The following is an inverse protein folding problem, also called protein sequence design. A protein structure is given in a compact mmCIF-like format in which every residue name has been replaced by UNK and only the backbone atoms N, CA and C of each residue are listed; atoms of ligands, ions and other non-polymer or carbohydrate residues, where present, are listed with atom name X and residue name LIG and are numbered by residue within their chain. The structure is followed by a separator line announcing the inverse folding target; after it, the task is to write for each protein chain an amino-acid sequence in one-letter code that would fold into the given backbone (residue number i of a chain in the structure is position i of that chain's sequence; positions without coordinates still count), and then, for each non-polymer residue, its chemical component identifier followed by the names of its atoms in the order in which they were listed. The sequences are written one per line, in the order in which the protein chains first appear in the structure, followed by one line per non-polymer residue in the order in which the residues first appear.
data_IF_589215366399
#
_entry.id   IF_589215366399
#
_cell.length_a   1.000
_cell.length_b   1.000
_cell.length_c   1.000
_cell.angle_alpha   90.00
_cell.angle_beta   90.00
_cell.angle_gamma   90.00
#
_symmetry.space_group_name_H-M   'P 1'
#
loop_
_entity.id
_entity.type
_entity.pdbx_description
1 polymer ?
#
# COMPACT_ATOMS: atom_id res chain seq x y z
N UNK A 1 64.71 1.50 31.37
CA UNK A 1 63.23 0.42 30.88
C UNK A 1 62.26 1.51 30.28
N UNK A 2 61.78 1.44 28.91
CA UNK A 2 61.34 2.49 27.97
C UNK A 2 61.67 2.48 26.59
N UNK A 3 61.60 2.89 25.70
CA UNK A 3 61.50 3.47 24.54
C UNK A 3 62.49 2.48 23.63
N UNK A 4 61.34 1.63 23.04
CA UNK A 4 62.28 1.16 21.72
C UNK A 4 61.36 0.96 20.65
N UNK A 5 62.06 2.97 19.84
CA UNK A 5 60.74 2.64 18.66
C UNK A 5 61.91 2.11 17.54
N UNK A 6 61.04 1.41 16.65
CA UNK A 6 61.44 0.73 15.08
C UNK A 6 60.61 0.62 14.55
N UNK A 7 60.96 1.98 13.16
CA UNK A 7 60.26 2.04 12.17
C UNK A 7 60.60 0.86 10.92
N UNK A 8 59.54 0.66 10.59
CA UNK A 8 59.60 -0.66 9.47
C UNK A 8 58.63 -0.40 8.65
N UNK A 9 58.53 0.22 7.55
CA UNK A 9 57.21 -0.22 6.26
C UNK A 9 57.07 -1.52 6.11
N UNK A 10 55.62 -1.52 5.48
CA UNK A 10 55.01 -2.59 5.04
C UNK A 10 54.11 -2.36 3.82
N UNK A 11 53.66 -2.16 3.13
CA UNK A 11 52.72 -2.22 1.61
C UNK A 11 51.72 -2.18 2.09
N UNK A 12 50.66 -1.32 1.20
CA UNK A 12 49.47 -1.07 0.63
C UNK A 12 49.73 -2.20 0.20
N UNK A 13 47.91 -2.92 0.15
CA UNK A 13 47.58 -3.91 -1.04
C UNK A 13 46.83 -3.30 -1.92
N UNK A 14 46.93 -3.93 -3.22
CA UNK A 14 46.69 -2.81 -4.48
C UNK A 14 45.08 -3.25 -4.49
N UNK A 15 44.53 -2.03 -5.46
CA UNK A 15 43.15 -2.24 -5.35
C UNK A 15 42.41 -3.19 -6.31
N UNK A 16 41.58 -3.88 -6.02
CA UNK A 16 40.65 -4.72 -6.13
C UNK A 16 40.38 -4.80 -7.86
N UNK A 17 41.10 -5.44 -8.85
CA UNK A 17 40.63 -4.99 -10.26
C UNK A 17 39.43 -5.12 -11.24
N UNK A 18 39.09 -4.51 -11.80
CA UNK A 18 38.16 -3.93 -12.44
C UNK A 18 36.98 -5.59 -12.77
N UNK A 19 36.09 -5.90 -12.45
CA UNK A 19 35.38 -7.18 -13.16
C UNK A 19 34.44 -6.64 -14.65
N UNK A 20 34.83 -7.53 -15.31
CA UNK A 20 35.04 -7.05 -16.63
C UNK A 20 32.75 -6.87 -16.76
N UNK A 21 32.51 -5.64 -17.82
CA UNK A 21 31.36 -5.03 -18.26
C UNK A 21 30.40 -6.61 -18.56
N UNK A 22 29.15 -6.62 -17.66
CA UNK A 22 28.05 -7.39 -18.26
C UNK A 22 27.79 -7.02 -19.28
N UNK A 23 27.33 -8.04 -20.24
CA UNK A 23 26.94 -7.93 -21.25
C UNK A 23 25.79 -7.17 -21.62
N UNK A 24 25.64 -5.79 -22.76
CA UNK A 24 25.16 -5.12 -23.04
C UNK A 24 23.87 -6.11 -23.59
N UNK A 25 22.31 -5.76 -22.73
CA UNK A 25 21.00 -6.25 -23.21
C UNK A 25 21.24 -5.49 -24.76
N UNK A 26 20.51 -6.40 -25.62
CA UNK A 26 20.07 -5.92 -27.10
C UNK A 26 18.28 -5.54 -26.91
N UNK A 27 17.82 -4.57 -26.15
CA UNK A 27 16.30 -3.98 -26.14
C UNK A 27 16.49 -2.63 -26.16
N UNK A 28 16.89 -1.53 -26.85
CA UNK A 28 16.86 -0.65 -26.85
C UNK A 28 15.19 -0.43 -27.20
N UNK A 29 13.91 -0.53 -26.78
CA UNK A 29 12.61 -0.54 -27.22
C UNK A 29 12.64 0.89 -27.16
N UNK A 30 11.74 1.54 -27.60
CA UNK A 30 11.56 3.19 -27.88
C UNK A 30 11.09 3.52 -26.70
N UNK A 31 11.99 4.64 -26.73
CA UNK A 31 11.91 5.68 -25.50
C UNK A 31 10.53 6.25 -25.43
N UNK A 32 9.92 5.50 -23.92
CA UNK A 32 8.73 6.01 -23.85
C UNK A 32 8.74 7.71 -23.48
N UNK A 33 8.03 8.52 -24.10
CA UNK A 33 8.12 9.82 -23.85
C UNK A 33 7.25 10.01 -22.34
N UNK A 34 8.14 10.68 -21.61
CA UNK A 34 7.72 11.21 -20.58
C UNK A 34 6.62 11.94 -20.75
N UNK A 35 5.25 11.59 -20.75
CA UNK A 35 4.34 12.70 -20.50
C UNK A 35 3.88 13.45 -19.73
N UNK A 36 4.34 14.79 -19.23
CA UNK A 36 4.08 15.25 -18.11
C UNK A 36 2.06 15.35 -17.68
N UNK A 37 2.09 14.30 -16.44
CA UNK A 37 0.55 14.33 -16.12
C UNK A 37 -0.18 15.56 -15.60
N UNK A 38 -1.43 15.54 -16.37
CA UNK A 38 -2.40 16.50 -16.22
C UNK A 38 -1.83 18.04 -14.85
N UNK A 39 -1.06 18.81 -15.45
CA UNK A 39 -0.26 19.95 -14.58
C UNK A 39 -1.74 20.63 -14.58
N UNK A 40 -2.61 20.58 -14.88
CA UNK A 40 -3.87 22.02 -14.60
C UNK A 40 -5.26 21.38 -14.02
N UNK A 41 -5.99 21.88 -13.38
CA UNK A 41 -7.10 21.50 -12.54
C UNK A 41 -7.97 21.06 -13.85
N UNK A 42 -7.92 21.77 -14.88
CA UNK A 42 -9.04 21.65 -15.78
C UNK A 42 -8.64 20.00 -16.65
N UNK A 43 -7.14 19.83 -16.50
CA UNK A 43 -6.73 18.40 -16.72
C UNK A 43 -7.63 17.30 -16.02
N UNK A 44 -7.61 17.56 -14.61
CA UNK A 44 -7.89 16.60 -14.19
C UNK A 44 -9.95 16.47 -13.41
N UNK A 45 -10.34 17.73 -14.02
CA UNK A 45 -11.89 17.77 -13.96
C UNK A 45 -12.15 17.07 -15.66
N UNK A 46 -11.61 17.15 -16.67
CA UNK A 46 -11.50 16.05 -17.82
C UNK A 46 -11.38 14.52 -17.08
N UNK A 47 -10.36 14.46 -16.61
CA UNK A 47 -9.76 13.15 -15.81
C UNK A 47 -11.27 12.59 -15.17
N UNK A 48 -11.81 12.97 -14.28
CA UNK A 48 -13.19 13.07 -13.48
C UNK A 48 -14.36 13.02 -14.37
N UNK A 49 -14.33 13.52 -15.77
CA UNK A 49 -15.74 13.67 -16.30
C UNK A 49 -16.19 14.51 -16.08
N UNK A 50 -15.76 15.73 -15.58
CA UNK A 50 -16.30 16.67 -14.74
C UNK A 50 -16.60 17.91 -15.88
N UNK A 51 -17.12 19.13 -16.30
CA UNK A 51 -17.34 20.25 -17.19
C UNK A 51 -16.63 21.39 -16.04
N UNK A 52 -16.71 21.26 -14.86
CA UNK A 52 -16.87 22.44 -13.56
C UNK A 52 -16.17 21.39 -12.31
N UNK A 53 -15.42 21.97 -11.33
CA UNK A 53 -16.03 21.59 -10.26
C UNK A 53 -17.11 21.58 -9.21
N UNK A 54 -17.71 21.09 -8.53
CA UNK A 54 -18.92 20.81 -7.72
C UNK A 54 -18.96 21.70 -6.85
N UNK A 55 -19.81 22.05 -6.40
CA UNK A 55 -20.12 22.21 -4.90
C UNK A 55 -19.95 21.72 -3.81
N UNK A 56 -18.94 21.42 -2.77
CA UNK A 56 -18.22 20.49 -1.84
C UNK A 56 -19.53 20.10 -0.98
N UNK A 57 -20.27 21.26 -0.41
CA UNK A 57 -21.45 20.44 0.49
C UNK A 57 -22.54 19.62 -0.15
N UNK A 58 -23.17 20.35 -1.63
CA UNK A 58 -23.92 20.07 -2.29
C UNK A 58 -23.44 18.47 -2.60
N UNK A 59 -22.41 17.81 -3.64
CA UNK A 59 -21.39 16.91 -3.61
C UNK A 59 -21.51 15.81 -2.62
N UNK A 60 -21.42 16.37 -1.04
CA UNK A 60 -21.18 15.34 0.31
C UNK A 60 -22.74 15.33 0.87
N UNK A 61 -23.32 15.95 -0.01
CA UNK A 61 -24.95 15.55 0.60
C UNK A 61 -25.66 14.56 -0.92
N UNK A 62 -24.98 14.76 -1.65
CA UNK A 62 -25.32 13.81 -2.78
C UNK A 62 -25.38 12.46 -2.62
N UNK A 63 -23.73 12.38 -2.23
CA UNK A 63 -22.80 11.04 -2.04
C UNK A 63 -23.89 10.49 -0.77
N UNK A 64 -24.47 11.22 0.27
CA UNK A 64 -24.98 10.82 1.45
C UNK A 64 -26.86 10.18 0.92
N UNK A 65 -26.82 10.33 -0.16
CA UNK A 65 -28.61 9.51 -0.46
C UNK A 65 -28.24 8.52 -0.44
N UNK A 66 -29.32 7.20 -0.10
CA UNK A 66 -29.25 6.18 -0.44
C UNK A 66 -29.70 5.80 -1.92
N UNK A 67 -28.66 4.61 -2.46
CA UNK A 67 -28.95 4.15 -4.20
C UNK A 67 -30.65 3.89 -4.23
N UNK A 68 -31.16 4.81 -5.39
CA UNK A 68 -32.11 4.38 -5.88
C UNK A 68 -32.58 2.95 -6.22
N UNK A 69 -32.71 1.87 -5.68
CA UNK A 69 -32.96 0.61 -5.86
C UNK A 69 -33.16 -0.58 -5.14
N UNK A 70 -33.83 -1.07 -4.76
CA UNK A 70 -34.73 -2.39 -4.69
C UNK A 70 -34.57 -3.03 -3.45
N UNK A 71 -35.27 -2.52 -2.71
CA UNK A 71 -35.72 -3.55 -1.00
C UNK A 71 -35.26 -2.36 0.07
N UNK A 72 -36.24 -1.97 0.94
CA UNK A 72 -36.29 -0.92 2.10
C UNK A 72 -36.09 -1.80 2.99
N UNK A 73 -34.76 -2.30 3.65
CA UNK A 73 -34.59 -2.36 5.09
C UNK A 73 -35.76 -1.80 5.93
N UNK A 74 -36.11 -2.69 6.85
CA UNK A 74 -37.44 -1.98 7.42
C UNK A 74 -36.27 -1.79 8.66
N UNK A 75 -35.97 -0.33 9.56
CA UNK A 75 -35.05 -0.18 10.64
C UNK A 75 -33.60 0.07 10.43
N UNK A 76 -32.78 1.03 9.81
CA UNK A 76 -31.86 1.63 10.48
C UNK A 76 -31.89 2.76 10.03
N UNK A 77 -31.31 3.82 11.42
CA UNK A 77 -31.12 5.26 10.67
C UNK A 77 -30.30 5.45 9.69
N UNK A 78 -30.52 6.49 8.46
CA UNK A 78 -29.43 7.01 7.84
C UNK A 78 -28.38 6.85 8.57
N UNK A 79 -26.96 5.98 7.47
CA UNK A 79 -25.88 5.95 8.14
C UNK A 79 -25.44 7.28 8.34
N UNK A 80 -24.83 7.64 9.28
CA UNK A 80 -24.08 9.62 9.69
C UNK A 80 -22.68 8.93 8.89
N UNK A 81 -21.98 10.29 8.75
CA UNK A 81 -20.16 10.07 8.54
C UNK A 81 -19.98 9.92 9.14
N UNK A 82 -18.81 9.14 9.22
CA UNK A 82 -17.67 9.12 10.66
C UNK A 82 -16.35 9.04 9.62
N UNK A 83 -15.19 9.23 10.42
CA UNK A 83 -13.83 9.50 9.85
C UNK A 83 -12.89 7.97 10.55
N UNK A 84 -13.09 7.82 9.62
CA UNK A 84 -12.48 6.03 9.29
C UNK A 84 -10.96 6.26 9.13
N UNK A 85 -9.91 7.22 9.04
CA UNK A 85 -8.55 7.06 8.32
C UNK A 85 -8.13 8.75 8.30
N UNK A 86 -7.03 8.63 8.41
CA UNK A 86 -5.84 10.25 7.88
C UNK A 86 -5.15 9.54 7.70
N UNK A 87 -4.63 10.18 6.27
CA UNK A 87 -2.84 10.63 5.57
C UNK A 87 -3.09 11.42 5.42
N UNK A 88 -1.19 11.98 5.33
CA UNK A 88 -0.70 12.92 5.09
C UNK A 88 -1.21 14.18 4.34
N UNK A 89 -2.02 13.80 3.13
CA UNK A 89 -2.43 15.10 2.61
C UNK A 89 -4.16 14.37 2.62
N UNK A 90 -4.67 13.67 3.19
CA UNK A 90 -6.33 13.72 2.87
C UNK A 90 -6.63 12.94 4.11
N UNK A 91 -8.08 13.02 4.04
CA UNK A 91 -9.10 12.67 5.28
C UNK A 91 -10.15 11.61 4.66
N UNK A 92 -10.07 10.36 5.40
CA UNK A 92 -10.96 9.29 4.95
C UNK A 92 -12.38 9.16 6.13
N UNK A 93 -13.28 9.34 5.18
CA UNK A 93 -14.77 9.09 5.78
C UNK A 93 -15.27 7.88 5.61
N UNK A 94 -16.41 7.42 6.05
CA UNK A 94 -16.86 6.47 5.77
C UNK A 94 -18.75 6.51 6.52
N UNK A 95 -19.50 5.93 5.11
CA UNK A 95 -20.78 6.33 5.01
C UNK A 95 -21.45 4.80 4.27
N UNK A 96 -22.35 3.65 5.42
CA UNK A 96 -22.28 3.14 4.64
C UNK A 96 -21.27 1.95 4.84
N UNK A 97 -21.80 1.23 2.91
CA UNK A 97 -20.49 0.74 2.26
C UNK A 97 -19.74 1.61 1.71
N UNK A 98 -19.57 3.15 1.75
CA UNK A 98 -19.14 3.85 0.81
C UNK A 98 -18.13 4.06 1.62
N UNK A 99 -16.67 4.64 0.97
CA UNK A 99 -15.68 5.31 1.96
C UNK A 99 -15.26 6.42 0.44
N UNK A 100 -14.64 7.74 1.45
CA UNK A 100 -14.43 8.86 0.55
C UNK A 100 -13.12 9.68 1.06
N UNK A 101 -12.32 9.22 0.16
CA UNK A 101 -11.05 9.89 0.86
C UNK A 101 -10.74 11.24 0.15
N UNK A 102 -10.67 12.09 0.50
CA UNK A 102 -10.97 13.89 0.68
C UNK A 102 -9.42 14.27 0.81
N UNK A 103 -9.08 14.93 -0.40
CA UNK A 103 -7.38 15.33 -0.73
C UNK A 103 -7.55 16.96 -1.51
N UNK A 104 -6.85 17.72 -0.48
CA UNK A 104 -6.70 19.55 -0.63
C UNK A 104 -6.11 19.65 -1.46
N UNK A 105 -6.48 20.10 -2.59
CA UNK A 105 -5.77 20.40 -3.96
C UNK A 105 -4.82 21.26 -3.88
N UNK A 106 -3.48 21.77 -3.68
CA UNK A 106 -2.66 22.62 -4.14
C UNK A 106 -2.59 23.24 -5.18
N UNK A 107 -3.53 24.04 -5.59
CA UNK A 107 -3.76 25.15 -6.74
C UNK A 107 -2.29 26.22 -6.66
N UNK A 108 -1.44 26.55 -8.50
CA UNK A 108 -0.81 26.92 -8.78
C UNK A 108 -1.28 28.67 -8.26
N UNK A 109 -2.29 29.14 -7.75
CA UNK A 109 -2.45 30.06 -6.95
C UNK A 109 -1.64 30.42 -5.19
N UNK A 110 -1.34 29.12 -4.77
CA UNK A 110 -0.32 29.18 -4.12
C UNK A 110 -0.11 30.37 -3.16
N UNK A 111 1.13 31.02 -3.79
CA UNK A 111 1.40 32.32 -2.88
C UNK A 111 0.31 33.23 -2.50
N UNK A 112 -0.97 33.44 -2.57
CA UNK A 112 -1.84 34.06 -1.87
C UNK A 112 -2.34 33.14 -0.53
N UNK A 113 -2.30 31.60 -0.65
CA UNK A 113 -3.17 30.79 0.64
C UNK A 113 -1.32 31.18 1.56
N UNK A 114 0.12 31.14 1.19
CA UNK A 114 0.95 30.32 1.77
C UNK A 114 1.19 31.96 2.64
N UNK A 115 0.98 33.30 1.72
CA UNK A 115 1.11 34.06 2.49
C UNK A 115 -0.22 34.12 3.76
N UNK A 116 -1.36 33.91 3.54
CA UNK A 116 -2.37 34.32 4.74
C UNK A 116 -1.91 33.00 5.76
N UNK A 117 -1.47 31.86 5.29
CA UNK A 117 -1.03 30.96 6.25
C UNK A 117 0.37 31.33 7.32
N UNK A 118 1.08 32.41 6.31
CA UNK A 118 2.30 32.69 7.28
C UNK A 118 2.07 34.40 7.86
N UNK A 119 1.24 34.35 7.57
CA UNK A 119 0.37 36.00 8.63
C UNK A 119 0.07 35.66 9.82
N UNK A 120 -0.50 34.21 9.92
CA UNK A 120 -1.47 34.30 11.14
C UNK A 120 -1.30 33.14 11.91
N UNK A 121 0.39 32.58 11.64
CA UNK A 121 1.12 31.79 12.37
C UNK A 121 0.17 30.27 12.56
N UNK A 122 -0.70 29.78 11.59
CA UNK A 122 -1.71 28.83 12.17
C UNK A 122 -1.30 27.54 11.28
N UNK A 123 -1.44 26.91 12.08
CA UNK A 123 -1.06 24.88 11.00
C UNK A 123 -2.36 25.22 10.54
N UNK A 124 -1.36 25.14 9.06
CA UNK A 124 -2.30 24.49 7.53
C UNK A 124 -2.18 22.73 6.97
N UNK A 125 -3.75 22.43 6.73
CA UNK A 125 -3.57 20.70 6.65
C UNK A 125 -2.38 20.85 5.16
N UNK A 126 -2.13 19.90 4.95
CA UNK A 126 -1.33 19.04 3.76
C UNK A 126 -2.05 18.80 2.62
N UNK A 127 -1.65 19.84 1.26
CA UNK A 127 -2.10 19.82 0.20
C UNK A 127 -1.68 18.89 -0.78
N UNK A 128 -2.34 17.85 -1.87
CA UNK A 128 -1.61 17.43 -2.92
C UNK A 128 -1.06 18.10 -4.13
N UNK A 129 -0.65 17.93 -5.40
CA UNK A 129 0.06 18.84 -6.41
C UNK A 129 -1.81 18.19 -7.34
N UNK A 130 -2.24 18.78 -8.17
CA UNK A 130 -3.05 17.98 -9.43
C UNK A 130 -2.52 17.32 -10.29
N UNK A 131 -1.23 16.85 -10.53
CA UNK A 131 -0.52 15.83 -10.76
C UNK A 131 -0.42 14.43 -10.45
N UNK A 132 -0.15 15.07 -8.71
CA UNK A 132 -0.25 13.63 -8.21
C UNK A 132 -1.48 12.76 -7.76
N UNK A 133 -2.95 13.75 -7.70
CA UNK A 133 -3.98 12.99 -6.99
C UNK A 133 -4.23 12.95 -9.10
N UNK A 134 -4.42 13.10 -10.15
CA UNK A 134 -4.40 12.69 -11.70
C UNK A 134 -3.68 11.16 -11.05
N UNK A 135 -2.60 11.34 -10.88
CA UNK A 135 -1.43 10.09 -11.11
C UNK A 135 -2.62 9.06 -10.33
N UNK A 136 -2.64 9.20 -9.18
CA UNK A 136 -3.43 8.49 -8.08
C UNK A 136 -4.46 7.94 -8.78
N UNK A 137 -5.74 8.37 -9.73
CA UNK A 137 -6.89 8.48 -9.65
C UNK A 137 -6.82 7.52 -11.73
N UNK A 138 -5.68 7.61 -11.94
CA UNK A 138 -4.68 6.92 -13.20
C UNK A 138 -4.33 5.74 -12.86
N UNK A 139 -3.78 5.51 -11.63
CA UNK A 139 -3.52 4.30 -11.28
C UNK A 139 -3.75 3.66 -10.65
N UNK A 140 -5.14 4.22 -9.70
CA UNK A 140 -6.34 3.33 -9.36
C UNK A 140 -6.96 2.65 -10.31
N UNK A 141 -7.65 3.15 -11.82
CA UNK A 141 -8.02 2.95 -12.90
C UNK A 141 -7.61 1.95 -13.65
N UNK A 142 -5.86 1.83 -13.67
CA UNK A 142 -5.48 0.89 -14.45
C UNK A 142 -5.10 -0.83 -13.68
N UNK A 143 -5.47 -0.39 -12.00
CA UNK A 143 -5.67 -1.39 -11.58
C UNK A 143 -6.77 -2.27 -11.43
N UNK A 144 -8.01 -1.37 -11.53
CA UNK A 144 -9.61 -1.81 -11.98
C UNK A 144 -9.54 -3.64 -12.78
N UNK A 145 -9.99 -4.34 -11.90
CA UNK A 145 -10.11 -6.06 -12.27
C UNK A 145 -9.38 -6.36 -11.48
N UNK A 146 -7.83 -5.74 -11.23
CA UNK A 146 -7.01 -6.84 -10.84
C UNK A 146 -7.61 -7.15 -9.04
N UNK A 147 -7.66 -8.61 -8.48
CA UNK A 147 -8.22 -8.72 -7.52
C UNK A 147 -7.23 -8.33 -6.44
N UNK A 148 -7.41 -8.09 -5.08
CA UNK A 148 -6.76 -7.64 -4.15
C UNK A 148 -6.14 -5.95 -3.86
N UNK A 149 -6.60 -4.99 -4.90
CA UNK A 149 -7.09 -3.93 -4.67
C UNK A 149 -7.66 -3.40 -4.59
N UNK A 150 -8.04 -1.65 -3.58
CA UNK A 150 -9.44 -0.98 -3.65
C UNK A 150 -9.99 -0.90 -4.85
N UNK A 151 -11.09 -0.24 -5.12
CA UNK A 151 -11.80 -0.10 -6.07
C UNK A 151 -12.02 1.35 -6.08
N UNK A 152 -12.08 2.05 -6.90
CA UNK A 152 -12.49 3.63 -7.17
C UNK A 152 -13.52 3.34 -7.94
N UNK A 153 -14.67 3.95 -7.31
CA UNK A 153 -15.73 3.93 -7.78
C UNK A 153 -16.24 5.02 -8.55
N UNK A 154 -15.55 6.28 -8.27
CA UNK A 154 -15.49 7.39 -8.80
C UNK A 154 -14.71 8.53 -8.26
N UNK A 155 -13.89 9.44 -9.06
CA UNK A 155 -13.40 10.70 -8.56
C UNK A 155 -14.01 11.71 -8.68
N UNK A 156 -14.61 12.75 -8.33
CA UNK A 156 -14.87 14.31 -8.27
C UNK A 156 -14.11 15.14 -7.79
N UNK A 157 -14.06 16.57 -8.24
CA UNK A 157 -13.25 17.90 -7.66
C UNK A 157 -14.24 18.78 -7.42
N UNK A 158 -14.37 18.64 -6.31
CA UNK A 158 -14.86 20.30 -5.90
C UNK A 158 -14.40 21.19 -5.40
N UNK A 159 -15.41 22.27 -5.22
CA UNK A 159 -15.04 23.22 -4.55
C UNK A 159 -15.71 24.12 -3.31
N UNK A 160 -15.55 24.89 -2.48
CA UNK A 160 -16.31 25.24 -1.65
C UNK A 160 -15.69 25.06 0.21
N UNK A 161 -16.37 26.13 0.99
CA UNK A 161 -16.29 25.46 2.26
C UNK A 161 -15.79 23.76 2.80
N UNK A 162 -15.28 23.30 3.54
CA UNK A 162 -15.69 22.30 4.01
C UNK A 162 -16.87 21.59 4.41
N UNK A 163 -17.37 20.45 4.16
CA UNK A 163 -19.16 20.33 4.52
C UNK A 163 -18.55 19.99 6.02
N UNK A 164 -19.96 20.90 6.99
CA UNK A 164 -20.05 20.43 8.11
C UNK A 164 -20.32 19.25 8.76
N UNK A 165 -21.19 18.35 8.05
CA UNK A 165 -21.05 17.27 8.88
C UNK A 165 -19.68 16.19 8.44
N UNK A 166 -18.86 16.74 7.74
CA UNK A 166 -17.77 16.06 7.38
C UNK A 166 -16.65 16.57 9.14
N UNK A 167 -16.89 18.06 8.95
CA UNK A 167 -16.26 18.78 9.60
C UNK A 167 -16.46 17.94 11.51
N UNK A 168 -18.02 17.25 11.39
CA UNK A 168 -18.31 17.07 13.05
C UNK A 168 -17.79 15.47 12.95
N UNK A 169 -17.97 14.78 11.95
CA UNK A 169 -17.19 13.56 11.90
C UNK A 169 -15.59 13.88 12.26
N UNK A 170 -14.64 14.63 12.28
CA UNK A 170 -13.55 14.92 12.17
C UNK A 170 -13.72 15.12 13.87
N UNK A 171 -14.14 16.11 13.95
CA UNK A 171 -14.09 16.30 15.79
C UNK A 171 -14.46 15.34 16.75
N UNK A 172 -15.31 14.49 16.43
CA UNK A 172 -15.73 13.14 16.47
C UNK A 172 -14.47 12.11 17.34
N UNK A 173 -13.59 11.93 15.71
CA UNK A 173 -12.69 11.09 15.79
C UNK A 173 -11.37 11.83 16.34
N UNK A 174 -11.00 12.94 16.13
CA UNK A 174 -10.35 13.54 17.19
C UNK A 174 -10.10 13.43 18.61
N UNK A 175 -11.61 13.65 19.05
CA UNK A 175 -11.96 13.52 20.46
C UNK A 175 -11.88 11.96 20.77
N UNK A 176 -11.97 11.40 19.82
CA UNK A 176 -11.63 9.55 20.23
C UNK A 176 -10.84 8.93 20.18
N UNK A 177 -9.54 9.34 19.48
CA UNK A 177 -8.35 8.98 18.93
C UNK A 177 -7.43 9.34 20.25
N UNK A 178 -6.72 8.08 20.90
CA UNK A 178 -5.47 8.74 21.79
C UNK A 178 -4.26 9.18 21.13
N UNK A 179 -4.30 10.73 21.95
CA UNK A 179 -3.13 11.61 20.96
C UNK A 179 -4.01 12.66 19.76
N UNK A 180 -4.94 12.39 19.34
CA UNK A 180 -5.95 13.20 18.74
C UNK A 180 -5.61 13.30 17.39
N UNK A 181 -5.86 13.78 16.32
CA UNK A 181 -6.02 13.66 14.72
C UNK A 181 -4.56 14.42 14.35
N UNK A 182 -3.83 13.56 13.96
CA UNK A 182 -2.42 13.86 13.58
C UNK A 182 -2.42 15.12 12.22
N UNK A 183 -3.66 15.58 11.57
CA UNK A 183 -3.93 16.54 10.93
C UNK A 183 -4.57 17.59 11.55
N UNK A 184 -4.29 18.85 10.73
CA UNK A 184 -4.69 19.95 10.94
C UNK A 184 -6.26 19.86 10.76
N UNK A 185 -7.34 20.36 11.25
CA UNK A 185 -8.52 20.78 11.44
C UNK A 185 -8.73 21.65 9.26
N UNK A 186 -9.29 20.20 9.29
CA UNK A 186 -9.32 21.45 7.40
C UNK A 186 -10.49 22.35 8.09
N UNK A 187 -11.35 22.71 8.53
CA UNK A 187 -12.34 23.90 8.53
C UNK A 187 -10.72 25.44 8.28
N UNK A 188 -9.74 25.42 8.27
CA UNK A 188 -8.78 26.55 7.88
C UNK A 188 -8.80 27.39 6.78
N UNK A 189 -8.81 25.54 6.02
CA UNK A 189 -9.51 25.87 4.59
C UNK A 189 -10.47 26.90 3.81
N UNK A 190 -10.02 27.85 2.87
CA UNK A 190 -10.47 29.06 2.25
C UNK A 190 -12.08 28.41 1.78
N UNK A 191 -12.83 29.51 1.78
CA UNK A 191 -14.60 29.31 0.95
C UNK A 191 -14.05 28.36 -0.51
N UNK A 192 -12.77 29.42 -1.07
CA UNK A 192 -12.28 28.92 -2.29
C UNK A 192 -11.68 27.45 -2.52
N UNK A 193 -11.35 27.10 -1.89
CA UNK A 193 -10.26 26.07 -1.74
C UNK A 193 -10.76 24.55 -2.71
N UNK A 194 -9.95 23.94 -3.49
CA UNK A 194 -10.64 22.83 -4.04
C UNK A 194 -10.06 21.53 -3.91
N UNK A 195 -10.88 20.81 -4.17
CA UNK A 195 -10.58 19.06 -3.16
C UNK A 195 -10.91 18.10 -4.51
N UNK A 196 -9.96 17.04 -4.37
CA UNK A 196 -10.64 15.43 -4.77
C UNK A 196 -11.39 14.83 -3.65
N UNK A 197 -12.49 14.23 -4.28
CA UNK A 197 -12.89 13.21 -3.50
C UNK A 197 -13.19 11.96 -4.14
N UNK A 198 -12.33 11.07 -3.86
CA UNK A 198 -12.52 10.09 -4.58
C UNK A 198 -13.26 8.67 -3.94
N UNK A 199 -14.03 8.25 -4.40
CA UNK A 199 -14.83 7.32 -3.51
C UNK A 199 -14.72 6.01 -3.82
N UNK A 200 -14.61 4.97 -3.03
CA UNK A 200 -13.61 4.03 -2.66
C UNK A 200 -14.65 2.87 -2.25
N UNK A 201 -14.59 1.90 -2.47
CA UNK A 201 -15.26 0.50 -1.54
C UNK A 201 -14.84 0.43 -0.48
N UNK A 202 -15.95 -0.13 0.73
CA UNK A 202 -14.99 -0.32 2.21
C UNK A 202 -14.67 -1.49 1.65
N UNK A 203 -13.53 -1.54 2.37
CA UNK A 203 -12.74 -2.95 2.21
C UNK A 203 -12.16 -3.65 3.50
N UNK A 204 -12.48 -3.19 4.55
CA UNK A 204 -12.13 -3.87 5.91
C UNK A 204 -11.92 -2.47 6.96
N UNK A 205 -10.93 -2.56 7.82
CA UNK A 205 -10.27 -2.31 8.59
C UNK A 205 -8.56 -2.52 8.20
N UNK A 206 -7.55 -1.51 8.92
CA UNK A 206 -6.16 -1.29 8.34
C UNK A 206 -5.79 -2.59 8.98
N UNK A 207 -4.20 -3.15 8.69
CA UNK A 207 -3.81 -4.25 9.07
C UNK A 207 -3.08 -3.80 10.64
N UNK A 208 -2.84 -2.59 11.04
CA UNK A 208 -2.27 -1.72 12.11
C UNK A 208 -3.46 -2.10 13.46
N UNK A 209 -4.15 -2.03 13.16
CA UNK A 209 -5.49 -1.61 14.04
C UNK A 209 -6.21 -2.91 14.45
N UNK A 210 -6.08 -3.60 13.04
CA UNK A 210 -7.29 -5.14 13.01
C UNK A 210 -6.18 -6.10 14.05
N UNK A 211 -7.50 -6.38 14.84
CA UNK A 211 -6.72 -8.26 15.49
C UNK A 211 -7.09 -9.26 14.20
N UNK A 212 -5.99 -9.73 14.57
CA UNK A 212 -5.46 -11.36 13.74
C UNK A 212 -6.26 -12.20 14.46
N UNK A 213 -7.38 -13.16 14.67
CA UNK A 213 -7.77 -14.09 15.40
C UNK A 213 -6.59 -15.38 15.49
N UNK A 214 -5.73 -15.62 14.36
CA UNK A 214 -4.61 -17.04 14.84
C UNK A 214 -4.00 -16.76 12.70
N UNK A 215 -2.75 -17.43 13.64
CA UNK A 215 -1.79 -17.49 12.34
C UNK A 215 -2.29 -17.71 10.81
N UNK A 216 -2.95 -19.01 10.76
CA UNK A 216 -4.05 -19.29 9.45
C UNK A 216 -4.45 -17.49 8.85
N UNK A 217 -5.10 -16.84 9.53
CA UNK A 217 -5.55 -15.52 9.22
C UNK A 217 -4.27 -14.41 8.68
N UNK A 218 -3.38 -14.61 9.72
CA UNK A 218 -2.06 -14.09 8.85
C UNK A 218 -0.73 -14.40 7.44
N UNK A 219 -0.96 -15.64 7.45
CA UNK A 219 -0.89 -16.23 6.37
C UNK A 219 -1.76 -15.76 4.84
N UNK A 220 -2.95 -15.53 5.38
CA UNK A 220 -4.14 -15.38 4.62
C UNK A 220 -3.54 -13.85 3.78
N UNK A 221 -3.55 -12.95 4.81
CA UNK A 221 -3.66 -11.63 4.61
C UNK A 221 -2.25 -11.50 3.44
N UNK A 222 -1.29 -12.44 3.78
CA UNK A 222 0.27 -12.05 3.18
C UNK A 222 0.24 -12.74 2.13
N UNK A 223 -0.11 -14.07 2.04
CA UNK A 223 -0.29 -14.48 0.15
C UNK A 223 -1.08 -13.78 -0.45
N UNK A 224 -2.30 -13.33 0.08
CA UNK A 224 -3.32 -12.29 -0.93
C UNK A 224 -2.48 -11.14 -1.02
N UNK A 225 -1.78 -10.65 -0.27
CA UNK A 225 -0.79 -9.30 -0.52
C UNK A 225 0.10 -9.99 -1.95
N UNK A 226 0.64 -11.09 -1.79
CA UNK A 226 1.62 -11.44 -2.49
C UNK A 226 0.96 -11.53 -3.80
N UNK A 227 0.21 -12.19 -3.88
CA UNK A 227 -0.86 -12.80 -5.32
C UNK A 227 -1.38 -11.63 -5.76
N UNK A 228 -1.27 -10.78 -5.34
CA UNK A 228 -2.35 -9.11 -5.67
C UNK A 228 -1.15 -8.24 -6.46
N UNK A 229 0.01 -8.72 -5.75
CA UNK A 229 0.70 -7.57 -6.33
C UNK A 229 1.79 -8.75 -7.38
N UNK A 230 1.85 -9.74 -7.51
CA UNK A 230 2.18 -10.62 -8.29
C UNK A 230 1.41 -11.06 -9.63
N UNK A 231 -0.07 -10.15 -9.61
CA UNK A 231 -0.58 -10.29 -10.86
C UNK A 231 -0.50 -8.41 -11.34
N UNK A 232 -0.50 -7.63 -10.43
CA UNK A 232 -0.23 -6.22 -10.38
C UNK A 232 1.32 -6.11 -11.54
N UNK A 233 2.01 -6.95 -10.70
CA UNK A 233 3.38 -6.19 -11.39
C UNK A 233 3.18 -7.20 -12.80
N UNK A 234 2.91 -8.50 -13.40
CA UNK A 234 2.58 -8.88 -14.84
C UNK A 234 1.64 -7.85 -15.23
N UNK A 235 0.88 -7.39 -15.17
CA UNK A 235 -0.28 -6.75 -15.69
C UNK A 235 0.45 -5.45 -16.25
N UNK A 236 1.11 -4.80 -15.49
CA UNK A 236 1.19 -3.42 -15.35
C UNK A 236 2.92 -2.96 -14.89
N UNK A 237 3.58 -3.96 -14.59
CA UNK A 237 4.71 -3.63 -14.46
C UNK A 237 4.72 -2.65 -12.26
N UNK A 238 3.40 -3.28 -11.86
CA UNK A 238 3.48 -2.25 -10.99
C UNK A 238 4.33 -2.63 -9.51
N UNK A 239 4.67 -1.35 -8.93
CA UNK A 239 5.52 -1.30 -7.74
C UNK A 239 4.57 -0.69 -7.06
N UNK A 240 4.26 -0.95 -5.15
CA UNK A 240 3.24 0.02 -4.72
C UNK A 240 3.80 1.14 -3.84
N UNK A 241 5.36 1.17 -3.30
CA UNK A 241 6.62 1.76 -3.09
C UNK A 241 5.93 2.33 -1.85
N UNK A 242 4.82 1.90 -1.31
CA UNK A 242 4.33 2.67 -0.03
C UNK A 242 3.37 1.75 1.15
N UNK A 243 4.05 0.06 0.69
CA UNK A 243 2.74 -0.37 1.10
C UNK A 243 3.37 -1.32 2.98
N UNK A 244 2.99 0.14 3.63
CA UNK A 244 2.79 -0.33 4.99
C UNK A 244 1.82 -0.89 5.52
N UNK A 245 1.70 -1.34 6.60
CA UNK A 245 0.41 -2.14 7.28
C UNK A 245 -0.61 -1.64 7.54
N UNK A 246 -0.53 -0.21 7.53
CA UNK A 246 -1.92 0.58 7.18
C UNK A 246 -2.56 0.70 6.03
N UNK A 247 -1.98 0.29 4.76
CA UNK A 247 -2.15 0.37 3.71
C UNK A 247 -2.49 -1.06 3.08
N UNK A 248 -2.96 -1.88 3.86
CA UNK A 248 -3.25 -3.40 3.87
C UNK A 248 -4.61 -3.27 4.85
N UNK A 249 -6.08 -3.20 3.81
CA UNK A 249 -7.07 -3.48 4.86
C UNK A 249 -7.23 -4.85 4.95
N UNK A 250 -8.38 -5.33 6.36
CA UNK A 250 -8.72 -7.02 6.14
C UNK A 250 -9.96 -6.63 6.62
N UNK A 251 -10.54 -7.36 5.76
CA UNK A 251 -12.42 -8.11 6.42
C UNK A 251 -12.44 -9.89 6.84
N UNK A 252 -13.15 -10.05 7.61
CA UNK A 252 -13.57 -11.30 7.60
C UNK A 252 -15.06 -11.39 7.33
N UNK A 253 -15.21 -13.10 6.64
CA UNK A 253 -16.09 -13.66 6.19
C UNK A 253 -16.41 -15.17 6.97
N UNK A 254 -17.55 -15.55 6.97
CA UNK A 254 -17.66 -16.75 7.21
C UNK A 254 -17.26 -17.56 5.97
N UNK A 255 -16.21 -18.22 5.94
CA UNK A 255 -16.00 -19.04 4.93
C UNK A 255 -17.04 -20.02 4.45
N UNK A 256 -17.39 -20.01 3.23
CA UNK A 256 -18.38 -20.69 2.39
C UNK A 256 -18.15 -21.94 2.98
N UNK A 257 -19.47 -22.62 3.01
CA UNK A 257 -19.54 -24.45 3.10
C UNK A 257 -18.90 -25.01 1.71
N UNK A 258 -18.30 -26.04 1.95
CA UNK A 258 -17.66 -27.05 0.68
C UNK A 258 -18.38 -27.00 -0.22
N UNK A 259 -18.35 -26.58 -1.28
CA UNK A 259 -18.99 -27.18 -2.24
C UNK A 259 -18.90 -28.41 -2.26
N UNK A 260 -19.96 -29.48 -2.39
CA UNK A 260 -19.83 -30.86 -2.16
C UNK A 260 -18.83 -32.02 -3.27
N UNK A 261 -17.53 -31.16 -3.74
CA UNK A 261 -17.03 -31.68 -4.28
C UNK A 261 -15.86 -32.80 -3.57
N UNK A 262 -15.91 -33.99 -4.06
CA UNK A 262 -15.78 -35.31 -3.23
C UNK A 262 -14.20 -35.76 -3.88
N UNK A 263 -13.44 -34.84 -3.57
CA UNK A 263 -11.83 -35.36 -3.36
C UNK A 263 -11.36 -33.77 -2.88
N UNK A 264 -10.54 -34.63 -1.71
CA UNK A 264 -9.50 -33.73 -1.24
C UNK A 264 -8.26 -33.84 -1.59
N UNK A 265 -7.88 -32.75 -2.27
CA UNK A 265 -6.87 -32.23 -2.77
C UNK A 265 -5.54 -32.41 -1.90
N UNK A 266 -4.72 -33.18 -3.05
CA UNK A 266 -3.53 -33.36 -2.09
C UNK A 266 -2.76 -32.29 -1.48
N UNK A 267 -2.22 -33.02 -0.16
CA UNK A 267 -1.90 -31.55 0.93
C UNK A 267 -0.49 -31.55 0.49
N UNK A 268 -0.61 -30.28 0.27
CA UNK A 268 1.10 -29.68 -0.22
C UNK A 268 0.78 -28.32 0.25
N UNK A 269 2.69 -28.02 0.16
CA UNK A 269 2.72 -26.21 0.51
C UNK A 269 2.15 -25.27 -0.24
N UNK A 270 1.93 -25.72 -1.92
CA UNK A 270 1.00 -25.20 -2.93
C UNK A 270 -0.25 -25.04 -2.85
N UNK A 271 -0.94 -26.29 -2.33
CA UNK A 271 -2.15 -26.10 -2.16
C UNK A 271 -2.86 -26.16 -1.17
N UNK A 272 -1.97 -25.33 0.14
CA UNK A 272 -1.90 -24.84 1.42
C UNK A 272 -2.46 -23.38 0.98
N UNK A 273 -1.01 -22.86 0.37
CA UNK A 273 -0.88 -21.63 -0.26
C UNK A 273 -1.99 -20.69 -0.84
N UNK A 274 -2.41 -21.59 -1.85
CA UNK A 274 -3.19 -21.62 -2.67
C UNK A 274 -4.83 -21.24 -2.09
N UNK A 275 -4.93 -22.06 -0.61
CA UNK A 275 -6.58 -21.86 0.03
C UNK A 275 -6.10 -20.62 0.69
N UNK A 276 -5.05 -20.40 1.48
CA UNK A 276 -4.84 -19.09 1.85
C UNK A 276 -5.35 -18.06 1.05
N UNK A 277 -4.77 -17.91 0.28
CA UNK A 277 -5.55 -16.73 -1.15
C UNK A 277 -6.77 -16.91 -1.64
N UNK A 278 -7.46 -17.32 -1.14
CA UNK A 278 -8.87 -17.65 -1.55
C UNK A 278 -9.87 -16.60 -0.39
N UNK A 279 -10.38 -15.99 -0.51
CA UNK A 279 -11.01 -15.56 0.52
C UNK A 279 -12.09 -16.12 1.19
N UNK A 280 -12.67 -17.10 0.19
CA UNK A 280 -13.57 -17.63 0.84
C UNK A 280 -13.13 -18.95 1.21
N UNK A 281 -12.51 -19.67 1.20
CA UNK A 281 -11.72 -20.79 1.74
C UNK A 281 -11.03 -20.25 2.99
N UNK A 282 -10.21 -18.84 3.09
CA UNK A 282 -9.39 -18.87 4.22
C UNK A 282 -10.64 -18.13 5.10
N UNK A 283 -11.86 -17.52 4.87
CA UNK A 283 -12.52 -16.28 5.61
C UNK A 283 -11.68 -14.71 6.02
N UNK A 284 -11.13 -15.05 5.01
CA UNK A 284 -10.10 -13.50 5.30
C UNK A 284 -10.20 -12.96 3.69
N UNK A 285 -10.23 -11.44 3.62
CA UNK A 285 -9.96 -10.65 2.56
C UNK A 285 -8.91 -9.65 3.07
N UNK A 286 -7.62 -9.56 2.17
CA UNK A 286 -6.79 -8.22 2.20
C UNK A 286 -6.98 -7.69 0.97
N UNK A 287 -6.90 -6.39 1.46
CA UNK A 287 -7.41 -5.35 0.21
C UNK A 287 -6.08 -4.17 0.17
N UNK A 288 -4.86 -4.38 -0.60
CA UNK A 288 -4.40 -3.24 -0.97
C UNK A 288 -5.02 -1.78 -0.87
N UNK A 289 -4.43 -0.50 -0.81
CA UNK A 289 -4.59 0.77 -0.80
C UNK A 289 -3.58 1.67 -0.48
N UNK A 290 -4.02 3.01 -0.85
CA UNK A 290 -3.48 3.68 -1.22
C UNK A 290 -1.89 4.04 -2.38
N UNK A 291 -2.56 3.94 -3.37
CA UNK A 291 -1.12 4.12 -4.54
C UNK A 291 -0.43 5.48 -4.89
N UNK A 292 -0.62 5.93 -3.93
CA UNK A 292 -0.37 8.09 -4.24
C UNK A 292 1.59 7.75 -4.35
N UNK A 293 2.26 7.04 -3.59
CA UNK A 293 3.54 6.96 -4.08
C UNK A 293 3.94 5.98 -5.45
N UNK A 294 3.09 5.20 -5.87
CA UNK A 294 3.14 3.85 -6.85
C UNK A 294 3.79 4.03 -8.09
N UNK A 295 4.07 3.15 -8.79
CA UNK A 295 4.24 3.05 -10.21
C UNK A 295 3.99 1.98 -10.34
N UNK A 296 3.60 2.33 -11.96
CA UNK A 296 2.96 1.67 -12.69
C UNK A 296 3.32 1.78 -14.48
N UNK A 297 3.58 0.96 -15.49
CA UNK A 297 2.93 0.74 -17.03
C UNK A 297 1.54 1.15 -16.98
N UNK A 298 1.15 1.95 -18.06
CA UNK A 298 -0.01 2.27 -18.45
C UNK A 298 0.15 1.56 -20.18
N UNK A 299 -0.30 0.52 -20.74
CA UNK A 299 0.88 0.37 -22.02
C UNK A 299 -0.42 0.52 -22.91
N UNK A 300 -1.88 0.75 -22.46
CA UNK A 300 -2.64 1.02 -23.30
C UNK A 300 -2.47 2.59 -24.19
N UNK A 301 -1.82 3.32 -23.62
CA UNK A 301 -1.49 4.91 -23.79
C UNK A 301 -0.30 4.39 -25.00
N UNK A 302 -0.60 5.58 -25.84
CA UNK A 302 0.34 5.75 -27.38
C UNK A 302 1.14 7.03 -26.95
N UNK A 303 1.91 7.09 -27.17
CA UNK A 303 3.22 5.78 -26.62
C UNK A 303 2.73 5.22 -25.32
N UNK A 304 3.18 4.66 -25.00
CA UNK A 304 3.24 3.66 -23.32
C UNK A 304 3.95 5.02 -22.52
N UNK A 305 2.43 4.79 -20.96
CA UNK A 305 2.91 5.61 -20.15
C UNK A 305 3.40 5.25 -19.06
N UNK A 306 4.15 5.69 -18.34
CA UNK A 306 4.82 5.09 -17.11
C UNK A 306 3.97 6.16 -15.81
N UNK A 307 3.19 6.14 -14.92
CA UNK A 307 3.19 6.65 -13.64
C UNK A 307 3.58 6.14 -12.76
N UNK A 308 4.08 7.39 -12.17
CA UNK A 308 5.57 7.42 -10.95
C UNK A 308 5.16 8.50 -10.49
N UNK A 309 4.95 8.26 -8.78
CA UNK A 309 5.76 9.13 -7.98
C UNK A 309 7.19 9.16 -7.83
N UNK A 310 7.46 10.85 -7.86
CA UNK A 310 9.10 11.31 -8.27
C UNK A 310 9.58 10.74 -7.25
N UNK A 311 9.06 10.98 -5.64
CA UNK A 311 10.20 11.59 -4.25
C UNK A 311 11.03 12.86 -4.52
N UNK A 312 10.44 13.39 -4.61
CA UNK A 312 11.17 14.83 -4.91
C UNK A 312 11.01 15.50 -3.05
N UNK A 313 10.19 14.55 -2.78
CA UNK A 313 9.81 15.32 -1.20
C UNK A 313 11.28 14.33 0.05
N UNK A 314 12.31 15.28 0.04
CA UNK A 314 13.35 14.42 0.86
C UNK A 314 13.08 14.22 2.60
N UNK A 315 11.82 14.54 2.73
CA UNK A 315 11.32 13.92 4.16
C UNK A 315 11.01 12.83 4.72
N UNK A 316 10.51 12.08 3.29
CA UNK A 316 9.93 10.93 3.38
C UNK A 316 11.50 9.80 3.34
N UNK A 317 12.63 10.39 3.33
CA UNK A 317 13.69 9.24 4.01
C UNK A 317 14.11 9.75 4.95
N UNK A 318 13.71 10.89 5.57
CA UNK A 318 14.40 11.11 7.09
C UNK A 318 13.72 10.52 8.29
N UNK A 319 12.54 9.97 8.30
CA UNK A 319 11.93 9.19 9.20
C UNK A 319 12.73 8.42 9.93
N UNK A 320 12.29 8.28 11.41
CA UNK A 320 12.91 7.07 12.25
C UNK A 320 11.74 6.52 12.87
N UNK A 321 11.95 5.42 13.98
CA UNK A 321 11.52 4.93 14.81
C UNK A 321 10.67 3.81 14.57
N UNK A 322 10.36 3.50 12.97
CA UNK A 322 9.99 1.92 12.21
C UNK A 322 10.52 1.68 11.47
N UNK A 323 10.58 0.43 10.67
CA UNK A 323 11.06 -0.14 9.55
C UNK A 323 10.51 0.30 8.61
N UNK A 324 9.00 1.49 8.59
CA UNK A 324 8.66 1.30 7.31
C UNK A 324 9.52 2.68 6.18
N UNK A 325 10.73 3.38 7.50
CA UNK A 325 11.54 4.41 7.37
C UNK A 325 12.64 3.82 6.69
N UNK A 326 13.63 2.49 6.89
CA UNK A 326 14.37 1.73 6.34
C UNK A 326 13.98 1.23 5.05
N UNK A 327 12.69 1.16 4.69
CA UNK A 327 11.99 0.79 3.64
C UNK A 327 12.18 1.85 2.37
N UNK A 328 12.13 3.17 2.80
CA UNK A 328 12.28 4.20 1.84
C UNK A 328 13.76 4.29 1.24
N UNK A 329 14.60 4.15 2.59
CA UNK A 329 15.72 4.67 2.17
C UNK A 329 16.54 3.02 1.40
N UNK A 330 15.73 1.86 1.43
CA UNK A 330 16.44 0.90 1.05
C UNK A 330 16.04 1.52 -0.67
N UNK A 331 14.70 1.46 -0.64
CA UNK A 331 14.34 2.20 -2.07
C UNK A 331 14.94 3.06 -2.84
N UNK A 332 15.18 4.05 -2.39
CA UNK A 332 16.32 4.53 -2.36
C UNK A 332 17.65 4.36 -3.25
N UNK A 333 17.91 3.64 -2.36
CA UNK A 333 19.31 2.87 -2.64
C UNK A 333 19.35 2.44 -4.02
N UNK A 334 18.08 1.37 -4.10
CA UNK A 334 17.64 0.60 -5.20
C UNK A 334 17.51 0.90 -6.35
N UNK A 335 17.19 1.76 -6.45
CA UNK A 335 16.20 3.09 -7.93
C UNK A 335 17.33 3.62 -8.08
N UNK A 336 18.30 4.22 -7.19
CA UNK A 336 19.73 5.45 -7.73
C UNK A 336 18.91 6.40 -7.94
N UNK A 337 17.40 6.51 -7.31
CA UNK A 337 16.79 7.90 -7.85
C UNK A 337 16.19 7.51 -9.07
N UNK A 338 15.83 6.90 -9.99
CA UNK A 338 15.38 6.80 -11.42
C UNK A 338 14.08 6.38 -10.52
N UNK A 339 12.62 6.71 -10.10
CA UNK A 339 11.49 6.28 -9.85
C UNK A 339 10.53 6.19 -11.01
N UNK A 340 11.15 6.55 -12.52
CA UNK A 340 10.58 5.93 -13.25
C UNK A 340 10.91 4.38 -13.71
N UNK A 341 11.92 3.92 -13.46
CA UNK A 341 12.29 2.88 -14.00
C UNK A 341 11.93 1.24 -12.94
N UNK A 342 11.12 0.47 -13.46
CA UNK A 342 10.77 -0.73 -13.05
C UNK A 342 11.42 -1.48 -12.16
N UNK A 343 11.36 -1.65 -10.75
CA UNK A 343 12.38 -2.08 -9.81
C UNK A 343 11.09 -3.11 -8.95
N UNK A 344 10.96 -4.06 -9.65
CA UNK A 344 10.01 -5.20 -8.59
C UNK A 344 10.76 -5.58 -7.26
N UNK A 345 11.73 -5.16 -7.03
CA UNK A 345 12.40 -5.66 -5.73
C UNK A 345 11.98 -4.19 -4.59
N UNK A 346 11.15 -3.63 -5.22
CA UNK A 346 10.27 -2.70 -3.82
C UNK A 346 9.50 -3.03 -3.52
N UNK A 347 8.33 -4.09 -4.44
CA UNK A 347 7.71 -4.47 -3.67
C UNK A 347 7.75 -5.79 -2.74
N UNK A 348 9.08 -6.51 -3.07
CA UNK A 348 10.33 -7.64 -2.13
C UNK A 348 10.49 -6.71 -0.79
N UNK A 349 11.09 -5.57 -0.54
CA UNK A 349 11.24 -5.07 0.63
C UNK A 349 10.05 -4.24 1.40
N UNK A 350 8.73 -4.27 0.73
CA UNK A 350 7.54 -4.18 1.51
C UNK A 350 7.09 -5.62 2.12
N UNK A 351 6.59 -6.39 0.53
CA UNK A 351 6.66 -7.91 1.84
C UNK A 351 7.57 -8.02 2.63
N UNK A 352 8.78 -7.88 2.77
CA UNK A 352 9.72 -8.18 3.72
C UNK A 352 9.16 -7.27 5.21
N UNK A 353 9.05 -6.46 4.85
CA UNK A 353 8.56 -5.46 6.24
C UNK A 353 7.23 -6.14 6.73
N UNK A 354 6.31 -6.20 5.52
CA UNK A 354 5.00 -6.74 6.29
C UNK A 354 5.05 -8.27 6.83
N UNK A 355 6.18 -8.91 6.42
CA UNK A 355 6.45 -10.15 7.18
C UNK A 355 6.56 -9.61 8.85
N UNK A 356 7.58 -9.21 8.68
CA UNK A 356 7.95 -8.64 10.43
C UNK A 356 6.68 -8.12 11.21
N UNK A 357 6.21 -7.33 10.86
CA UNK A 357 5.30 -7.14 11.27
C UNK A 357 3.92 -8.04 11.77
N UNK A 358 3.55 -8.68 10.61
CA UNK A 358 2.63 -10.16 10.79
C UNK A 358 3.08 -10.76 11.87
N UNK A 359 4.66 -11.45 12.05
CA UNK A 359 5.54 -11.91 12.58
C UNK A 359 5.46 -12.09 14.00
N UNK A 360 5.88 -10.52 14.40
CA UNK A 360 6.44 -9.71 15.51
C UNK A 360 5.18 -8.76 16.21
N UNK A 361 4.62 -7.69 15.49
CA UNK A 361 3.74 -7.06 16.21
C UNK A 361 2.12 -7.43 16.06
N UNK A 362 1.65 -8.23 15.69
CA UNK A 362 0.52 -8.86 16.37
C UNK A 362 0.67 -9.34 16.93
N UNK A 363 0.99 -9.43 18.01
CA UNK A 363 0.85 -10.12 19.17
C UNK A 363 0.57 -12.06 19.10
N UNK A 364 0.28 -12.47 17.84
CA UNK A 364 0.43 -14.32 17.93
C UNK A 364 0.96 -14.47 18.87
N UNK A 365 0.45 -16.03 19.57
CA UNK A 365 1.33 -16.93 20.17
C UNK A 365 2.19 -17.59 19.20
N UNK A 366 3.68 -17.61 19.45
CA UNK A 366 4.04 -18.78 18.46
C UNK A 366 3.37 -20.55 18.94
N UNK A 367 3.02 -21.36 17.21
CA UNK A 367 2.58 -22.43 17.64
C UNK A 367 3.94 -23.60 18.21
N UNK A 368 3.03 -24.43 19.49
CA UNK A 368 3.70 -25.65 19.75
C UNK A 368 4.84 -26.36 18.71
N UNK A 369 5.77 -26.58 18.85
CA UNK A 369 6.72 -27.40 17.98
C UNK A 369 7.10 -26.52 16.82
N UNK A 370 7.26 -25.35 17.01
CA UNK A 370 7.99 -24.39 15.77
C UNK A 370 9.21 -24.20 16.67
N UNK A 371 9.48 -24.54 18.03
CA UNK A 371 10.59 -24.15 18.93
C UNK A 371 11.34 -25.44 18.80
N UNK A 372 10.99 -26.17 18.63
CA UNK A 372 11.72 -28.09 18.81
C UNK A 372 12.12 -28.26 17.65
N UNK A 373 11.96 -28.34 16.30
CA UNK A 373 12.33 -27.88 15.20
C UNK A 373 14.03 -28.33 14.81
N UNK A 374 14.35 -29.17 14.56
CA UNK A 374 16.04 -29.38 14.03
C UNK A 374 16.67 -27.91 13.11
N UNK A 375 17.34 -27.65 13.84
CA UNK A 375 18.30 -26.58 13.63
C UNK A 375 18.66 -27.17 12.10
N UNK A 376 19.07 -28.01 11.50
CA UNK A 376 19.71 -28.57 10.26
C UNK A 376 18.29 -28.21 9.13
N UNK A 377 17.39 -28.30 9.81
CA UNK A 377 16.01 -28.23 8.99
C UNK A 377 15.75 -26.86 8.22
N UNK A 378 15.64 -26.60 6.82
CA UNK A 378 15.57 -25.45 6.55
C UNK A 378 14.36 -25.03 6.63
N UNK A 379 14.23 -23.60 6.65
CA UNK A 379 12.81 -23.40 6.63
C UNK A 379 11.64 -23.06 5.71
N UNK A 380 11.91 -23.94 4.65
CA UNK A 380 10.94 -23.99 3.47
C UNK A 380 10.72 -25.64 3.50
N UNK A 381 11.48 -26.50 4.26
CA UNK A 381 11.49 -28.09 4.48
C UNK A 381 10.30 -28.01 5.73
N UNK A 382 10.66 -27.26 6.75
CA UNK A 382 10.05 -27.03 7.59
C UNK A 382 8.15 -27.01 7.55
N UNK A 383 8.30 -26.02 6.61
CA UNK A 383 7.08 -25.54 5.98
C UNK A 383 6.49 -26.86 5.29
N UNK A 384 7.13 -27.32 4.20
CA UNK A 384 6.57 -28.29 3.04
C UNK A 384 6.07 -29.57 4.43
N UNK A 385 6.73 -30.03 5.45
CA UNK A 385 6.34 -30.75 6.17
C UNK A 385 5.24 -30.49 7.44
N UNK A 386 4.76 -29.52 7.57
CA UNK A 386 3.89 -28.94 8.47
C UNK A 386 2.48 -28.67 7.36
N UNK A 387 3.11 -28.13 6.38
CA UNK A 387 1.50 -28.53 5.08
C UNK A 387 1.01 -30.05 4.66
N UNK A 388 1.52 -30.83 5.10
CA UNK A 388 0.93 -32.05 4.80
C UNK A 388 0.37 -32.73 6.01
N UNK A 389 0.55 -31.79 7.49
CA UNK A 389 -0.15 -31.90 8.62
C UNK A 389 -1.12 -31.52 9.06
N UNK A 390 -2.42 -32.28 9.58
CA UNK A 390 -3.35 -31.35 10.33
C UNK A 390 -3.70 -30.41 10.99
N UNK A 391 -2.02 -29.88 11.16
CA UNK A 391 -1.75 -28.40 12.19
C UNK A 391 -1.88 -27.48 10.86
N UNK A 392 -2.74 -26.49 10.57
CA UNK A 392 -3.33 -25.45 9.68
C UNK A 392 -2.12 -24.27 10.36
N UNK A 393 -2.46 -24.25 11.45
CA UNK A 393 -2.18 -22.90 12.64
C UNK A 393 -0.21 -22.80 11.81
N UNK A 394 -0.15 -24.22 12.23
CA UNK A 394 1.86 -24.46 12.31
C UNK A 394 2.25 -24.42 10.53
N UNK A 395 1.57 -24.58 9.76
CA UNK A 395 1.31 -24.85 8.49
C UNK A 395 2.01 -23.32 7.90
N UNK A 396 0.96 -22.51 8.17
CA UNK A 396 0.76 -21.27 8.32
C UNK A 396 1.93 -19.76 9.02
N UNK A 397 1.94 -20.29 9.94
CA UNK A 397 3.29 -19.98 10.82
C UNK A 397 4.31 -20.36 10.19
N UNK A 398 4.85 -21.35 9.69
CA UNK A 398 6.23 -22.00 9.03
C UNK A 398 6.01 -21.25 7.54
N UNK A 399 4.94 -21.52 6.76
CA UNK A 399 4.98 -20.45 5.78
C UNK A 399 5.46 -19.36 5.57
N UNK A 400 5.24 -18.22 6.70
CA UNK A 400 5.29 -16.98 6.79
C UNK A 400 6.98 -16.54 7.62
N UNK A 401 7.37 -18.16 8.04
CA UNK A 401 8.83 -17.91 8.91
C UNK A 401 9.68 -18.16 7.21
N UNK A 402 9.20 -19.35 6.42
CA UNK A 402 9.55 -19.85 5.24
C UNK A 402 9.90 -17.97 4.50
N UNK A 403 8.82 -17.56 3.93
CA UNK A 403 9.06 -16.76 3.18
C UNK A 403 9.77 -15.11 3.68
N UNK A 404 9.67 -15.25 5.13
CA UNK A 404 10.64 -14.49 5.70
C UNK A 404 11.98 -14.41 5.48
N UNK A 405 12.86 -15.91 5.77
CA UNK A 405 13.94 -15.97 5.48
C UNK A 405 14.16 -16.47 3.71
N UNK A 406 13.23 -16.33 3.15
CA UNK A 406 13.32 -16.17 1.42
C UNK A 406 13.79 -14.91 1.32
N UNK A 407 12.89 -13.59 1.88
CA UNK A 407 13.11 -12.17 1.38
C UNK A 407 14.55 -12.09 1.89
N UNK A 408 14.70 -11.81 2.84
CA UNK A 408 16.05 -11.83 3.94
C UNK A 408 17.15 -12.09 2.86
N UNK A 409 17.29 -13.42 2.00
CA UNK A 409 18.08 -13.38 1.16
C UNK A 409 18.08 -12.77 -0.42
N UNK A 410 16.87 -12.05 -0.48
CA UNK A 410 16.79 -11.21 -1.38
C UNK A 410 17.45 -10.00 -1.41
N UNK A 411 17.68 -9.17 0.10
CA UNK A 411 18.19 -7.92 -0.04
C UNK A 411 19.87 -8.43 -0.30
N UNK A 412 20.47 -9.42 0.22
CA UNK A 412 22.08 -9.50 -0.26
C UNK A 412 22.09 -10.67 -1.61
N UNK A 413 21.36 -10.50 -2.84
CA UNK A 413 20.93 -10.79 -4.25
C UNK A 413 21.20 -12.65 -4.52
N UNK A 414 20.69 -13.06 -3.33
CA UNK A 414 20.42 -14.51 -3.62
C UNK A 414 18.74 -15.19 -3.27
N UNK A 415 17.72 -14.02 -3.14
CA UNK A 415 16.33 -14.35 -3.27
C UNK A 415 15.46 -14.10 -4.28
N UNK A 416 14.41 -14.32 -4.42
CA UNK A 416 13.42 -13.65 -5.22
C UNK A 416 13.40 -12.04 -5.42
N UNK A 417 13.44 -11.54 -6.73
CA UNK A 417 13.14 -10.43 -7.22
C UNK A 417 12.01 -10.09 -7.20
N UNK A 418 10.95 -10.19 -7.10
CA UNK A 418 9.67 -10.63 -7.43
C UNK A 418 8.42 -11.04 -6.71
N UNK A 419 7.22 -10.17 -5.82
CA UNK A 419 6.27 -10.73 -5.57
C UNK A 419 5.83 -12.01 -6.26
N UNK A 420 5.74 -11.93 -7.76
CA UNK A 420 5.46 -12.89 -9.04
C UNK A 420 6.48 -14.39 -8.37
N UNK A 421 7.62 -14.05 -8.39
CA UNK A 421 9.09 -14.90 -7.91
C UNK A 421 8.63 -15.52 -6.61
N UNK A 422 8.20 -15.02 -5.56
CA UNK A 422 7.96 -15.59 -4.17
C UNK A 422 6.77 -16.15 -4.28
N UNK A 423 5.87 -16.46 -5.10
CA UNK A 423 4.71 -16.65 -5.43
C UNK A 423 5.21 -18.44 -5.78
N UNK A 424 5.75 -18.03 -6.66
CA UNK A 424 6.35 -19.39 -7.88
C UNK A 424 6.91 -19.97 -7.05
N UNK A 425 7.88 -19.07 -5.99
CA UNK A 425 9.09 -20.22 -4.84
C UNK A 425 8.14 -21.33 -3.63
N UNK A 426 6.85 -20.67 -3.44
CA UNK A 426 6.21 -21.06 -2.27
C UNK A 426 5.30 -22.24 -2.43
N UNK A 427 4.81 -22.25 -4.22
CA UNK A 427 4.14 -23.27 -4.73
C UNK A 427 4.99 -24.11 -5.29
#
# INVERSE_FOLDING_TARGET
MGGASLSSELSSPPPPSSCPLAPSSPFAGPSAKLKEPSSTLSDLLRLCGQPRAADFSTLVSTLARPARGRGRPKTTADPRWRKVGEASYSEVFARGDKVVKIVPLRLASAAAAAAHAAEHDAEWPEESSVQDVGREIEIMRALHGIDGFVELESAHIATGPYAPALLSAWDEYASSKAGGSENVRPSVLPPTAHYALLLLSHAGQDLEGVRLPNWRAAAAVFWQVVGALGRAERAREFEHRDLHWGNVLVSFSEPSSPDNETTEPERTAASFVASLRSAEKSGVRATIIDVSLSRLLEPAADPPLVLAYDFADESIFTGEGDAQFDVYRAMRTLTQGRWEAWHPRTNVLWLHYLLDKLLHAKGLRRPPGARSAPATMSALARFRQAAQTDDDERAAYESLAAAAAQLARSLDAGGCGSARELLVWAC
#
